data_IF_465883917166
#
_entry.id   IF_465883917166
#
_cell.length_a   1.000
_cell.length_b   1.000
_cell.length_c   1.000
_cell.angle_alpha   90.00
_cell.angle_beta   90.00
_cell.angle_gamma   90.00
#
_symmetry.space_group_name_H-M   'P 1'
#
loop_
_entity.id
_entity.type
_entity.pdbx_description
1 polymer ?
#
# COMPACT_ATOMS: atom_id res chain seq x y z
N UNK A 1 -25.32 -22.84 14.87
CA UNK A 1 -24.55 -23.26 14.03
C UNK A 1 -24.12 -21.96 12.83
N UNK A 2 -23.17 -20.76 13.09
CA UNK A 2 -22.88 -19.65 12.59
C UNK A 2 -21.86 -19.97 11.93
N UNK A 3 -21.62 -19.78 10.75
CA UNK A 3 -20.60 -19.94 9.54
C UNK A 3 -19.97 -18.65 9.80
N UNK A 4 -18.96 -17.94 10.38
CA UNK A 4 -18.22 -16.54 10.36
C UNK A 4 -17.61 -17.10 9.32
N UNK A 5 -18.16 -16.09 8.07
CA UNK A 5 -17.34 -15.83 6.75
C UNK A 5 -16.26 -14.66 6.73
N UNK A 6 -14.84 -14.75 7.18
CA UNK A 6 -14.22 -13.63 7.38
C UNK A 6 -13.60 -13.58 5.40
N UNK A 7 -13.91 -12.07 4.97
CA UNK A 7 -13.76 -11.62 3.25
C UNK A 7 -12.35 -11.22 4.11
N UNK A 8 -11.02 -11.54 3.97
CA UNK A 8 -9.93 -11.58 4.04
C UNK A 8 -9.44 -10.35 2.62
N UNK A 9 -9.24 -9.95 2.40
CA UNK A 9 -8.61 -8.86 0.90
C UNK A 9 -7.24 -9.28 1.49
N UNK A 10 -6.49 -10.47 0.72
CA UNK A 10 -5.70 -10.86 0.39
C UNK A 10 -4.19 -10.54 1.13
N UNK A 11 -3.87 -11.56 2.31
CA UNK A 11 -2.64 -11.91 2.52
C UNK A 11 -2.56 -13.55 2.47
N UNK A 12 -2.08 -13.80 1.00
CA UNK A 12 -1.93 -15.55 0.95
C UNK A 12 -0.68 -15.88 1.57
N UNK A 13 -1.06 -16.23 2.76
CA UNK A 13 0.27 -17.29 3.11
C UNK A 13 0.40 -18.87 2.74
N UNK A 14 1.29 -19.31 2.46
CA UNK A 14 1.95 -20.30 1.48
C UNK A 14 2.47 -21.18 2.47
N UNK A 15 1.81 -21.76 3.22
CA UNK A 15 2.57 -23.15 4.02
C UNK A 15 3.84 -24.05 3.48
N UNK A 16 4.64 -23.96 4.24
CA UNK A 16 6.09 -24.58 3.86
C UNK A 16 5.92 -26.04 4.13
N UNK A 17 6.08 -26.99 3.92
CA UNK A 17 6.28 -28.60 4.15
C UNK A 17 7.80 -28.52 3.93
N UNK A 18 7.95 -29.25 5.42
CA UNK A 18 9.55 -29.35 5.67
C UNK A 18 9.83 -30.96 5.13
N UNK A 19 10.59 -31.02 3.95
CA UNK A 19 11.33 -32.26 3.90
C UNK A 19 13.06 -32.40 4.13
N UNK A 20 13.11 -33.13 5.31
CA UNK A 20 14.42 -33.15 5.50
C UNK A 20 15.29 -34.72 5.07
N UNK A 21 16.34 -33.69 4.13
CA UNK A 21 17.31 -34.82 3.99
C UNK A 21 18.83 -34.76 4.43
N UNK A 22 19.81 -35.68 5.27
CA UNK A 22 20.43 -35.68 5.69
C UNK A 22 21.89 -35.97 4.46
N UNK A 23 23.34 -36.26 4.90
CA UNK A 23 24.64 -35.18 4.39
C UNK A 23 25.36 -36.42 3.59
N UNK A 24 26.30 -35.80 2.48
CA UNK A 24 27.09 -37.24 2.16
C UNK A 24 28.76 -36.03 1.88
N UNK A 25 29.38 -36.26 2.63
CA UNK A 25 30.94 -35.89 2.40
C UNK A 25 31.39 -36.32 1.36
N UNK A 26 32.71 -35.29 0.65
CA UNK A 26 33.46 -35.88 -0.41
C UNK A 26 34.63 -34.47 -0.42
N UNK A 27 35.65 -35.17 0.26
CA UNK A 27 36.70 -34.05 0.47
C UNK A 27 37.54 -34.10 -1.11
N UNK A 28 37.89 -32.98 -1.48
CA UNK A 28 38.71 -32.85 -2.63
C UNK A 28 39.18 -31.52 -3.53
N UNK A 29 40.85 -31.84 -2.97
CA UNK A 29 41.62 -30.44 -3.20
C UNK A 29 41.64 -29.59 -4.61
N UNK A 30 41.78 -28.45 -4.42
CA UNK A 30 42.20 -27.59 -5.21
C UNK A 30 41.99 -26.28 -6.34
N UNK A 31 42.48 -25.19 -5.13
CA UNK A 31 41.79 -23.91 -5.82
C UNK A 31 43.16 -22.99 -6.54
N UNK A 32 42.68 -22.40 -7.84
CA UNK A 32 42.97 -21.27 -8.36
C UNK A 32 42.27 -20.44 -8.56
N UNK A 33 42.79 -19.14 -7.91
CA UNK A 33 41.77 -18.30 -7.66
C UNK A 33 41.20 -17.73 -8.93
N UNK A 34 39.25 -18.12 -8.87
CA UNK A 34 38.51 -17.61 -9.77
C UNK A 34 38.57 -16.14 -9.76
N UNK A 35 39.11 -15.63 -10.74
CA UNK A 35 39.48 -14.53 -11.64
C UNK A 35 37.62 -13.79 -11.21
N UNK A 36 37.36 -12.78 -10.80
CA UNK A 36 35.91 -12.31 -10.38
C UNK A 36 35.63 -12.36 -11.93
N UNK A 37 34.45 -12.68 -12.22
CA UNK A 37 33.58 -12.48 -13.34
C UNK A 37 32.77 -11.43 -13.32
N UNK A 38 33.42 -10.24 -14.44
CA UNK A 38 33.02 -9.05 -14.26
C UNK A 38 31.60 -8.79 -14.77
N UNK A 39 30.50 -7.84 -13.96
CA UNK A 39 29.33 -7.45 -14.00
C UNK A 39 28.18 -9.04 -14.25
N UNK A 40 28.13 -9.52 -13.01
CA UNK A 40 26.65 -10.05 -12.89
C UNK A 40 25.72 -8.63 -12.90
N UNK A 41 24.88 -8.59 -13.25
CA UNK A 41 23.52 -8.28 -13.73
C UNK A 41 22.70 -7.74 -12.28
N UNK A 42 23.58 -7.05 -11.37
CA UNK A 42 22.46 -6.97 -10.17
C UNK A 42 20.94 -6.94 -9.82
N UNK A 43 20.20 -6.81 -11.11
CA UNK A 43 18.81 -7.24 -10.95
C UNK A 43 18.22 -8.55 -11.47
N UNK A 44 19.03 -9.34 -11.78
CA UNK A 44 18.50 -10.61 -12.43
C UNK A 44 17.40 -11.35 -12.01
N UNK A 45 17.85 -11.54 -10.71
CA UNK A 45 16.61 -12.27 -9.79
C UNK A 45 15.28 -11.19 -9.67
N UNK A 46 15.27 -9.58 -9.61
CA UNK A 46 14.41 -9.80 -9.92
C UNK A 46 13.71 -9.34 -11.41
N UNK A 47 14.45 -9.23 -12.18
CA UNK A 47 14.09 -10.50 -13.20
C UNK A 47 13.12 -11.26 -13.25
N UNK A 48 13.95 -12.71 -13.08
CA UNK A 48 12.92 -13.44 -13.40
C UNK A 48 11.75 -13.41 -12.30
N UNK A 49 11.53 -12.64 -10.90
CA UNK A 49 10.30 -12.86 -10.08
C UNK A 49 9.46 -11.65 -11.09
N UNK A 50 9.82 -10.62 -11.52
CA UNK A 50 8.82 -9.95 -12.50
C UNK A 50 8.54 -11.20 -13.59
N UNK A 51 8.88 -11.49 -14.49
CA UNK A 51 8.29 -12.72 -15.27
C UNK A 51 7.96 -13.54 -14.93
N UNK A 52 8.14 -14.24 -13.18
CA UNK A 52 6.78 -15.38 -12.54
C UNK A 52 6.08 -15.00 -12.13
N UNK A 53 5.63 -13.47 -11.98
CA UNK A 53 4.19 -12.77 -11.70
C UNK A 53 3.50 -12.95 -13.10
N UNK A 54 4.40 -12.61 -14.12
CA UNK A 54 3.11 -12.46 -15.35
C UNK A 54 2.99 -13.87 -15.80
N UNK A 55 3.91 -15.04 -15.49
CA UNK A 55 3.73 -16.42 -15.74
C UNK A 55 2.32 -16.98 -14.54
N UNK A 56 2.40 -16.20 -13.75
CA UNK A 56 1.08 -16.95 -12.76
C UNK A 56 0.02 -16.25 -12.77
N UNK A 57 -0.14 -15.52 -13.76
CA UNK A 57 -1.59 -14.57 -14.34
C UNK A 57 -1.30 -13.23 -14.21
N UNK A 58 -0.33 -12.29 -13.86
CA UNK A 58 -0.71 -11.02 -13.63
C UNK A 58 -0.47 -10.47 -15.33
N UNK A 59 -1.29 -9.51 -15.73
CA UNK A 59 -1.60 -9.26 -16.85
C UNK A 59 -0.13 -8.40 -17.44
N UNK A 60 0.60 -7.64 -16.43
CA UNK A 60 2.09 -7.02 -16.62
C UNK A 60 2.28 -6.53 -15.29
N UNK A 61 3.49 -5.77 -15.43
CA UNK A 61 4.39 -5.30 -14.43
C UNK A 61 4.87 -4.54 -14.73
N UNK A 62 5.46 -3.06 -14.20
CA UNK A 62 5.98 -2.08 -14.15
C UNK A 62 6.99 -2.06 -12.82
N UNK A 63 8.30 -1.84 -12.93
CA UNK A 63 9.27 -1.75 -11.70
C UNK A 63 9.96 -0.64 -11.66
N UNK A 64 10.27 0.39 -10.75
CA UNK A 64 11.81 0.66 -10.86
C UNK A 64 12.03 0.35 -9.21
N UNK A 65 13.47 0.31 -9.31
CA UNK A 65 14.34 0.33 -8.25
C UNK A 65 15.45 1.67 -8.53
N UNK A 66 15.99 1.68 -7.00
CA UNK A 66 16.90 2.69 -6.88
C UNK A 66 18.36 2.42 -5.74
N UNK A 67 19.53 2.34 -6.28
CA UNK A 67 20.28 1.70 -5.18
C UNK A 67 21.56 3.44 -5.42
N UNK A 68 21.45 4.05 -4.45
CA UNK A 68 22.39 4.91 -4.10
C UNK A 68 21.58 6.02 -5.39
N UNK A 69 22.87 6.60 -6.41
CA UNK A 69 22.61 7.11 -7.42
C UNK A 69 22.01 6.46 -8.56
N UNK A 70 22.25 5.14 -8.83
CA UNK A 70 22.07 4.70 -9.82
C UNK A 70 20.23 4.10 -9.86
N UNK A 71 19.75 4.13 -10.95
CA UNK A 71 17.82 3.68 -11.21
C UNK A 71 17.98 2.98 -12.12
N UNK A 72 17.05 2.09 -12.35
CA UNK A 72 16.92 0.89 -12.99
C UNK A 72 15.44 0.49 -12.89
N UNK A 73 14.70 0.25 -14.22
CA UNK A 73 13.71 0.22 -14.77
C UNK A 73 13.66 -0.69 -15.34
N UNK A 74 12.11 -1.80 -15.33
CA UNK A 74 12.04 -2.75 -16.25
C UNK A 74 10.33 -2.91 -16.13
N UNK A 75 9.90 -3.45 -17.10
CA UNK A 75 8.33 -4.27 -17.57
C UNK A 75 8.66 -5.62 -18.13
N UNK A 76 7.54 -6.44 -17.99
CA UNK A 76 7.01 -7.36 -18.20
C UNK A 76 5.52 -7.57 -18.31
N UNK A 77 5.49 -8.36 -19.37
CA UNK A 77 3.60 -8.88 -19.65
C UNK A 77 3.16 -7.63 -20.53
N UNK A 78 1.83 -7.15 -20.42
CA UNK A 78 1.18 -6.29 -21.24
C UNK A 78 0.51 -5.32 -20.68
N UNK A 79 0.16 -3.93 -21.13
CA UNK A 79 -0.20 -2.83 -20.52
C UNK A 79 -1.62 -3.19 -20.83
N UNK A 80 -2.34 -3.74 -22.07
CA UNK A 80 -3.76 -3.74 -22.61
C UNK A 80 -4.29 -5.33 -22.95
N UNK A 81 -4.41 -6.20 -22.20
CA UNK A 81 -4.97 -7.64 -22.93
C UNK A 81 -5.98 -7.48 -24.35
N UNK A 82 -6.29 -6.60 -24.45
CA UNK A 82 -6.85 -6.70 -26.07
C UNK A 82 -5.89 -6.14 -27.04
N UNK A 83 -5.07 -5.58 -26.81
CA UNK A 83 -4.09 -4.61 -27.39
C UNK A 83 -3.05 -5.40 -28.06
N UNK A 84 -2.50 -6.52 -26.81
CA UNK A 84 -1.27 -6.96 -26.74
C UNK A 84 0.15 -5.65 -26.24
N UNK A 85 -0.50 -4.46 -25.98
CA UNK A 85 0.41 -3.48 -26.26
C UNK A 85 1.44 -3.56 -25.03
N UNK A 86 2.65 -3.48 -24.76
CA UNK A 86 3.20 -3.58 -23.18
C UNK A 86 2.99 -3.00 -22.26
N UNK A 87 3.17 -2.44 -21.15
CA UNK A 87 3.58 -1.98 -19.79
C UNK A 87 4.74 -0.84 -20.57
N UNK A 88 4.44 0.05 -19.55
CA UNK A 88 5.66 1.13 -19.83
C UNK A 88 6.29 1.37 -18.54
N UNK A 89 7.60 2.14 -18.38
CA UNK A 89 8.17 2.36 -16.96
C UNK A 89 7.85 3.74 -17.06
N UNK A 90 6.86 4.62 -17.80
CA UNK A 90 6.56 5.80 -17.22
C UNK A 90 4.94 5.37 -16.51
N UNK A 91 4.40 4.11 -17.01
CA UNK A 91 2.59 4.08 -16.49
C UNK A 91 2.13 4.03 -15.16
N UNK A 92 1.55 5.37 -15.14
CA UNK A 92 0.60 5.68 -13.82
C UNK A 92 -0.42 4.68 -13.85
N UNK A 93 -0.74 4.34 -12.47
CA UNK A 93 -1.40 3.59 -11.18
C UNK A 93 -1.86 4.31 -10.27
N UNK A 94 -3.23 3.45 -10.18
CA UNK A 94 -3.36 3.93 -8.81
C UNK A 94 -2.79 2.78 -7.42
N UNK A 95 -2.66 3.45 -6.72
CA UNK A 95 -1.39 3.47 -5.85
C UNK A 95 -2.30 2.57 -4.29
N UNK A 96 -3.56 2.94 -4.70
CA UNK A 96 -4.51 2.17 -3.12
C UNK A 96 -3.73 2.22 -2.14
N UNK A 97 -3.60 1.62 -1.01
CA UNK A 97 -3.06 2.24 0.61
C UNK A 97 -1.53 2.53 0.65
N UNK A 98 -0.88 2.57 -0.65
CA UNK A 98 0.55 3.55 -0.46
C UNK A 98 -0.33 5.22 -0.20
N UNK A 99 -1.27 5.37 -0.52
CA UNK A 99 -2.03 6.64 -0.27
C UNK A 99 -1.81 7.49 1.52
N UNK A 100 -1.47 6.01 2.27
CA UNK A 100 -1.84 6.49 3.73
C UNK A 100 -0.95 6.70 4.41
N UNK A 101 0.59 6.16 3.40
CA UNK A 101 2.13 7.07 3.83
C UNK A 101 2.11 8.22 3.61
N UNK A 102 1.53 9.32 2.38
CA UNK A 102 1.45 10.19 2.22
C UNK A 102 0.26 10.92 3.31
N UNK A 103 -0.64 10.65 3.61
CA UNK A 103 -1.47 10.84 4.57
C UNK A 103 -0.65 11.34 5.73
N UNK A 104 -0.08 9.98 6.16
CA UNK A 104 0.32 10.38 7.50
C UNK A 104 1.25 11.27 7.57
N UNK A 105 2.60 11.62 6.80
CA UNK A 105 3.08 12.55 6.30
C UNK A 105 2.73 13.44 6.52
N UNK A 106 1.67 14.09 6.20
CA UNK A 106 1.02 15.34 6.02
C UNK A 106 0.63 15.54 7.59
N UNK A 107 -0.04 14.38 8.68
CA UNK A 107 -0.69 14.54 10.13
C UNK A 107 0.86 14.81 10.93
N UNK A 108 1.90 14.15 10.56
CA UNK A 108 2.94 14.43 11.37
C UNK A 108 3.81 15.64 10.66
N UNK A 109 3.48 16.40 10.09
CA UNK A 109 4.26 17.34 9.06
C UNK A 109 3.21 18.68 10.28
N UNK A 110 1.92 18.02 10.35
CA UNK A 110 1.08 19.39 11.29
C UNK A 110 1.13 18.81 12.39
N UNK A 111 1.78 18.02 13.03
CA UNK A 111 2.11 17.40 14.64
C UNK A 111 3.38 18.38 14.76
N UNK A 112 4.55 18.77 13.66
CA UNK A 112 5.70 19.23 14.08
C UNK A 112 5.52 20.69 13.90
N UNK A 113 4.57 21.43 13.33
CA UNK A 113 4.38 22.57 12.99
C UNK A 113 3.39 23.18 14.14
N UNK A 114 3.07 22.13 15.51
CA UNK A 114 2.26 23.07 16.86
C UNK A 114 0.32 22.67 16.67
N UNK A 115 0.27 22.46 15.04
CA UNK A 115 -1.01 22.47 14.61
C UNK A 115 -2.20 21.45 15.17
N UNK A 116 -1.46 20.13 15.65
CA UNK A 116 -2.29 18.93 16.44
C UNK A 116 -1.48 18.04 16.95
N UNK A 117 -1.89 17.19 17.63
CA UNK A 117 -0.48 16.23 18.72
C UNK A 117 -1.60 14.86 18.15
N UNK A 118 -0.62 13.93 17.58
CA UNK A 118 -1.01 12.49 17.93
C UNK A 118 -1.49 11.97 18.85
N UNK A 119 -1.71 12.54 20.68
CA UNK A 119 -2.26 12.26 21.72
C UNK A 119 -3.71 13.16 21.63
N UNK A 120 -4.03 14.34 20.85
CA UNK A 120 -5.66 14.32 20.63
C UNK A 120 -6.59 13.33 20.29
N UNK A 121 -7.57 13.28 20.22
CA UNK A 121 -8.33 12.66 20.51
C UNK A 121 -9.59 12.76 19.22
N UNK A 122 -9.93 11.99 18.54
CA UNK A 122 -10.72 11.90 16.99
C UNK A 122 -11.77 13.27 17.57
N UNK A 123 -12.80 13.02 18.45
CA UNK A 123 -13.42 14.19 19.02
C UNK A 123 -13.00 15.84 19.41
N UNK A 124 -11.89 15.77 19.46
CA UNK A 124 -11.27 17.01 19.80
C UNK A 124 -11.60 17.76 17.88
N UNK A 125 -10.87 17.16 16.99
CA UNK A 125 -11.14 17.19 15.48
C UNK A 125 -12.86 17.37 14.77
N UNK A 126 -13.35 16.41 14.94
CA UNK A 126 -13.91 15.85 14.22
C UNK A 126 -15.57 15.52 15.95
N UNK A 127 -16.34 16.44 16.15
CA UNK A 127 -16.91 16.08 17.28
C UNK A 127 -18.15 15.75 16.66
N UNK A 128 -18.62 14.48 17.81
CA UNK A 128 -19.63 14.15 17.04
C UNK A 128 -19.73 12.84 15.66
N UNK A 129 -18.60 12.76 15.29
CA UNK A 129 -18.26 12.26 13.77
C UNK A 129 -18.27 10.76 14.32
N UNK A 130 -17.31 10.15 14.95
CA UNK A 130 -17.03 8.71 15.61
C UNK A 130 -17.58 8.66 17.01
N UNK A 131 -19.51 8.17 16.84
CA UNK A 131 -19.91 7.64 17.99
C UNK A 131 -21.44 6.70 17.71
N UNK A 132 -22.15 6.09 18.17
CA UNK A 132 -22.88 5.00 18.19
C UNK A 132 -22.10 3.98 17.95
N UNK A 133 -22.99 2.78 18.22
CA UNK A 133 -22.88 1.17 18.31
C UNK A 133 -21.54 0.56 19.52
N UNK A 134 -21.60 1.56 20.23
CA UNK A 134 -19.79 1.03 20.85
C UNK A 134 -18.93 2.05 20.81
N UNK A 135 -18.96 3.16 19.39
CA UNK A 135 -17.81 3.72 18.94
C UNK A 135 -17.59 5.22 20.22
N UNK A 136 -16.55 5.45 20.32
CA UNK A 136 -16.69 6.90 21.01
C UNK A 136 -15.20 7.56 20.89
N UNK A 137 -15.31 8.49 19.88
CA UNK A 137 -14.27 9.46 19.43
C UNK A 137 -13.93 9.61 19.92
N UNK A 138 -14.57 10.06 21.79
CA UNK A 138 -13.38 11.00 22.44
C UNK A 138 -12.72 10.01 23.34
N UNK A 139 -12.48 8.96 23.17
CA UNK A 139 -11.41 7.82 23.43
C UNK A 139 -10.64 7.02 22.76
N UNK A 140 -10.43 7.62 21.04
CA UNK A 140 -9.65 7.21 20.49
C UNK A 140 -8.57 8.91 19.80
N UNK A 141 -7.48 8.14 19.88
CA UNK A 141 -6.47 9.63 19.27
C UNK A 141 -6.07 9.32 18.01
N UNK A 142 -5.11 10.30 17.87
CA UNK A 142 -5.20 10.68 15.99
C UNK A 142 -3.85 9.35 15.99
N UNK A 143 -2.74 9.30 16.71
CA UNK A 143 -1.95 8.20 16.83
C UNK A 143 -2.61 6.44 16.49
N UNK A 144 -4.03 6.35 17.09
CA UNK A 144 -4.75 4.91 17.63
C UNK A 144 -5.20 5.09 16.06
N UNK A 145 -5.28 6.09 14.96
CA UNK A 145 -5.87 6.21 13.95
C UNK A 145 -4.83 5.90 12.57
N UNK A 146 -3.93 6.11 12.67
CA UNK A 146 -2.80 5.92 12.24
C UNK A 146 -2.00 4.78 11.96
N UNK A 147 -2.13 4.30 12.87
CA UNK A 147 -1.13 2.74 13.96
C UNK A 147 -2.46 1.73 13.64
N UNK A 148 -3.33 1.86 13.51
CA UNK A 148 -4.71 1.10 13.14
C UNK A 148 -4.56 -0.14 14.76
N UNK A 149 -4.64 0.81 16.15
CA UNK A 149 -5.14 0.69 17.23
C UNK A 149 -6.45 1.24 17.85
N UNK A 150 -6.95 2.02 16.61
CA UNK A 150 -8.25 2.36 17.18
C UNK A 150 -9.50 1.81 17.74
N UNK A 151 -10.01 0.29 17.07
CA UNK A 151 -10.64 -0.24 17.33
C UNK A 151 -12.22 0.02 15.97
N UNK A 152 -11.79 0.71 14.93
CA UNK A 152 -13.22 1.33 14.68
C UNK A 152 -12.91 0.69 13.21
N UNK A 153 -14.38 -0.03 12.84
CA UNK A 153 -14.33 -0.74 12.17
C UNK A 153 -14.34 -0.51 10.91
N UNK A 154 -13.80 -1.82 10.14
CA UNK A 154 -13.72 -1.17 8.40
C UNK A 154 -14.51 -0.96 7.47
N UNK A 155 -15.00 -0.21 7.20
CA UNK A 155 -15.73 0.09 6.36
C UNK A 155 -15.92 -0.72 4.90
N UNK A 156 -14.63 -0.82 4.37
CA UNK A 156 -14.53 -1.86 3.29
C UNK A 156 -14.54 -3.18 3.62
N UNK A 157 -14.70 -3.81 5.12
CA UNK A 157 -15.10 -5.52 5.31
C UNK A 157 -16.91 -5.18 5.53
N UNK A 158 -17.81 -4.28 5.37
CA UNK A 158 -19.58 -4.07 5.02
C UNK A 158 -19.48 -5.24 4.27
N UNK A 159 -20.52 -5.73 4.56
CA UNK A 159 -21.16 -6.86 3.18
C UNK A 159 -21.94 -6.17 2.03
N UNK A 160 -22.99 -4.93 2.51
CA UNK A 160 -23.28 -4.45 1.47
C UNK A 160 -22.17 -3.49 0.37
N UNK A 161 -21.47 -3.02 1.45
CA UNK A 161 -20.40 -2.22 0.34
C UNK A 161 -19.31 -3.08 -0.36
N UNK A 162 -19.45 -4.59 0.14
CA UNK A 162 -18.37 -5.48 -0.64
C UNK A 162 -18.93 -5.51 -1.94
N UNK A 163 -20.57 -6.14 -1.86
CA UNK A 163 -21.22 -6.64 -2.55
C UNK A 163 -21.55 -5.01 -3.72
N UNK A 164 -21.47 -4.02 -3.71
CA UNK A 164 -22.01 -3.21 -4.31
C UNK A 164 -21.05 -2.85 -4.91
N UNK A 165 -19.27 -2.60 -4.47
CA UNK A 165 -18.34 -1.93 -4.74
C UNK A 165 -17.58 -2.90 -5.54
N UNK A 166 -17.47 -4.01 -4.79
CA UNK A 166 -16.31 -5.01 -5.20
C UNK A 166 -16.85 -6.33 -5.89
N UNK A 167 -17.66 -6.88 -5.58
CA UNK A 167 -18.09 -7.82 -7.05
C UNK A 167 -18.97 -7.11 -8.00
N UNK A 168 -18.92 -8.08 -9.06
CA UNK A 168 -19.06 -7.67 -10.82
C UNK A 168 -20.06 -7.10 -10.82
N UNK A 169 -21.63 -7.77 -10.65
CA UNK A 169 -22.78 -6.84 -11.00
C UNK A 169 -22.88 -5.76 -10.46
N UNK A 170 -22.50 -5.67 -8.84
CA UNK A 170 -22.06 -4.10 -8.10
C UNK A 170 -21.93 -2.83 -8.77
N UNK A 171 -20.14 -3.63 -8.96
CA UNK A 171 -18.94 -2.56 -9.26
C UNK A 171 -19.57 -2.40 -10.87
N UNK A 172 -19.80 -2.79 -11.57
CA UNK A 172 -20.24 -2.75 -13.09
C UNK A 172 -21.30 -1.65 -13.21
N UNK A 173 -22.59 -1.54 -11.92
CA UNK A 173 -23.25 -0.57 -12.02
C UNK A 173 -22.71 0.65 -11.12
N UNK A 174 -22.08 0.57 -10.03
CA UNK A 174 -21.90 1.82 -9.31
C UNK A 174 -20.28 2.54 -9.27
N UNK A 175 -19.48 1.84 -9.88
CA UNK A 175 -18.03 2.21 -10.14
C UNK A 175 -18.06 3.54 -10.06
N UNK A 176 -18.63 4.46 -10.44
CA UNK A 176 -18.99 5.89 -10.75
C UNK A 176 -19.60 6.58 -10.00
N UNK A 177 -19.69 5.68 -8.90
CA UNK A 177 -20.71 6.75 -8.02
C UNK A 177 -19.34 7.77 -6.82
N UNK A 178 -20.41 8.82 -6.45
CA UNK A 178 -19.29 9.69 -5.56
C UNK A 178 -19.90 9.55 -3.94
N UNK A 179 -18.59 9.06 -3.16
CA UNK A 179 -18.87 8.66 -1.60
C UNK A 179 -18.39 9.85 -1.36
N UNK A 180 -19.30 10.30 -0.42
CA UNK A 180 -18.45 11.62 0.34
C UNK A 180 -17.47 10.61 1.69
N UNK A 181 -16.47 11.01 2.85
CA UNK A 181 -16.07 10.51 3.36
C UNK A 181 -16.95 10.44 4.61
N UNK A 182 -17.42 11.47 4.94
CA UNK A 182 -18.84 11.36 5.94
C UNK A 182 -19.73 9.71 5.61
N UNK A 183 -19.92 9.51 4.17
CA UNK A 183 -20.49 8.51 4.58
C UNK A 183 -19.95 7.26 4.62
N UNK A 184 -18.71 7.05 4.12
CA UNK A 184 -17.92 6.18 4.21
C UNK A 184 -17.63 5.50 5.77
N UNK A 185 -17.37 7.15 6.56
CA UNK A 185 -17.48 6.61 8.26
C UNK A 185 -19.09 6.16 8.82
N UNK A 186 -19.97 6.65 8.27
CA UNK A 186 -21.52 6.04 8.85
C UNK A 186 -21.45 4.60 8.09
N UNK A 187 -21.00 4.48 7.04
CA UNK A 187 -21.12 2.61 7.19
C UNK A 187 -20.21 2.40 8.32
N UNK A 188 -19.29 2.50 8.39
CA UNK A 188 -18.48 1.75 9.88
C UNK A 188 -18.58 2.04 11.23
N UNK A 189 -19.61 3.38 11.33
CA UNK A 189 -20.20 3.12 12.76
C UNK A 189 -21.77 2.42 12.20
N UNK A 190 -22.37 2.29 11.72
CA UNK A 190 -23.40 1.30 11.88
C UNK A 190 -22.75 -0.24 12.59
N UNK A 191 -21.66 -0.76 12.35
CA UNK A 191 -21.02 -1.57 13.27
C UNK A 191 -20.46 -1.60 14.61
N UNK A 192 -20.31 -2.48 15.42
CA UNK A 192 -19.61 -2.32 16.88
C UNK A 192 -18.37 -2.03 16.47
N UNK A 193 -17.54 -1.83 17.32
CA UNK A 193 -15.80 -1.62 17.32
C UNK A 193 -15.19 -3.13 17.12
N UNK A 194 -14.08 -3.45 16.62
CA UNK A 194 -14.06 -4.80 16.82
C UNK A 194 -12.91 -4.89 18.02
N UNK A 195 -12.56 -3.84 18.87
CA UNK A 195 -12.26 -4.27 20.41
C UNK A 195 -11.99 -2.63 20.70
N UNK A 196 -12.09 -2.51 21.97
CA UNK A 196 -11.60 -1.11 22.51
C UNK A 196 -9.71 -0.51 22.41
N UNK A 197 -9.80 0.70 21.90
CA UNK A 197 -8.96 1.60 21.50
C UNK A 197 -7.63 0.94 22.57
N UNK A 198 -6.80 1.04 21.50
CA UNK A 198 -5.67 0.59 22.21
C UNK A 198 -5.25 -0.62 22.48
N UNK A 199 -6.08 -1.90 22.73
CA UNK A 199 -6.03 -3.16 23.26
C UNK A 199 -5.39 -4.03 22.02
N UNK A 200 -5.80 -3.54 20.90
CA UNK A 200 -5.50 -4.85 19.66
C UNK A 200 -5.50 -3.94 18.62
N UNK A 201 -4.61 -4.93 17.21
CA UNK A 201 -4.96 -4.53 15.96
C UNK A 201 -5.55 -4.80 15.23
N UNK A 202 -5.94 -3.77 14.23
CA UNK A 202 -6.68 -4.18 13.31
C UNK A 202 -6.73 -3.50 11.85
N UNK A 203 -6.22 -3.43 10.37
CA UNK A 203 -6.05 -2.81 9.54
C UNK A 203 -7.45 -2.08 9.06
N UNK A 204 -7.90 -0.63 9.52
CA UNK A 204 -9.26 -0.08 8.96
C UNK A 204 -9.16 1.10 8.02
N UNK A 205 -9.80 0.79 6.88
CA UNK A 205 -9.50 2.00 6.08
C UNK A 205 -10.17 2.98 7.07
N UNK A 206 -11.13 3.40 7.11
CA UNK A 206 -12.04 3.81 8.57
C UNK A 206 -11.03 5.11 8.91
N UNK A 207 -9.96 4.94 9.56
CA UNK A 207 -8.90 5.38 10.22
C UNK A 207 -8.07 6.83 9.41
N UNK A 208 -8.20 6.18 8.08
CA UNK A 208 -7.38 6.90 7.24
C UNK A 208 -8.43 8.34 6.47
N UNK A 209 -9.96 7.88 6.09
CA UNK A 209 -11.23 8.77 5.73
C UNK A 209 -10.71 9.93 6.63
N UNK A 210 -11.06 9.39 8.34
CA UNK A 210 -10.82 10.41 9.36
C UNK A 210 -9.87 11.05 9.23
N UNK A 211 -8.31 10.49 8.90
CA UNK A 211 -7.27 11.29 9.32
C UNK A 211 -7.04 12.41 8.04
N UNK A 212 -7.76 11.83 6.95
CA UNK A 212 -7.95 13.10 6.07
C UNK A 212 -9.04 14.10 6.12
N UNK A 213 -10.06 13.73 6.73
CA UNK A 213 -10.89 14.45 7.32
C UNK A 213 -10.28 15.59 8.64
N UNK A 214 -9.46 15.15 9.53
CA UNK A 214 -8.77 16.05 10.50
C UNK A 214 -8.12 16.99 9.72
N UNK A 215 -7.03 16.28 8.55
CA UNK A 215 -6.12 17.72 7.81
C UNK A 215 -7.32 18.84 7.20
N UNK A 216 -8.18 18.16 6.57
CA UNK A 216 -9.47 19.38 6.34
C UNK A 216 -9.88 20.20 7.38
N UNK A 217 -9.71 19.64 8.48
CA UNK A 217 -10.26 20.48 9.94
C UNK A 217 -9.27 21.54 10.22
N UNK A 218 -8.34 20.70 10.34
CA UNK A 218 -6.69 21.44 10.94
C UNK A 218 -6.77 22.83 9.65
N UNK A 219 -6.39 22.36 8.36
CA UNK A 219 -6.23 23.76 7.18
C UNK A 219 -6.94 24.13 7.07
N UNK A 220 -8.08 23.73 7.14
CA UNK A 220 -9.28 24.15 6.32
C UNK A 220 -9.10 24.20 4.80
N UNK A 221 -8.22 23.74 4.39
CA UNK A 221 -8.41 22.86 2.76
C UNK A 221 -8.16 21.18 3.26
N UNK A 222 -8.92 20.80 1.75
CA UNK A 222 -8.35 19.25 1.04
C UNK A 222 -7.35 18.81 1.96
N UNK A 223 -7.47 17.41 2.15
CA UNK A 223 -6.30 17.04 2.32
C UNK A 223 -5.46 16.69 1.03
N UNK A 224 -5.72 17.05 0.00
CA UNK A 224 -5.29 16.28 -1.16
C UNK A 224 -4.64 17.33 -2.02
N UNK A 225 -5.38 18.71 -1.73
CA UNK A 225 -4.56 20.24 -2.03
C UNK A 225 -3.00 19.99 -1.03
N UNK A 226 -3.08 19.78 0.46
CA UNK A 226 -1.92 19.19 1.59
C UNK A 226 -1.08 18.83 0.99
N UNK A 227 -1.28 17.46 0.32
CA UNK A 227 -0.47 16.38 0.17
C UNK A 227 0.09 17.32 -1.21
N UNK A 228 -0.67 17.64 -2.06
CA UNK A 228 0.45 18.33 -3.17
C UNK A 228 1.07 19.45 -2.53
N UNK A 229 1.05 20.10 -1.76
CA UNK A 229 1.71 21.53 -1.77
C UNK A 229 2.92 21.28 -0.73
N UNK A 230 2.85 20.09 0.47
CA UNK A 230 3.72 19.82 0.98
C UNK A 230 4.69 18.55 0.65
N UNK A 231 3.88 17.25 -0.26
CA UNK A 231 5.02 16.42 -0.57
C UNK A 231 5.27 16.62 -2.41
N UNK A 232 4.08 17.23 -3.20
CA UNK A 232 4.45 16.49 -4.48
C UNK A 232 5.24 17.58 -5.16
N UNK A 233 4.73 18.81 -5.28
CA UNK A 233 5.54 20.36 -5.15
C UNK A 233 6.87 20.03 -5.18
N UNK A 234 7.06 19.92 -4.04
CA UNK A 234 8.33 19.93 -3.36
C UNK A 234 9.15 18.91 -3.71
N UNK A 235 8.87 17.61 -4.06
CA UNK A 235 9.74 16.72 -4.14
C UNK A 235 10.00 16.23 -5.84
N UNK A 236 8.73 17.58 -6.40
CA UNK A 236 8.80 17.45 -7.78
C UNK A 236 8.33 15.90 -8.65
N UNK A 237 6.89 15.21 -7.78
CA UNK A 237 6.60 14.08 -7.82
C UNK A 237 5.34 14.33 -9.42
N UNK A 238 5.55 14.41 -10.46
CA UNK A 238 5.19 14.50 -11.89
C UNK A 238 3.84 13.58 -12.15
N UNK A 239 3.98 12.71 -11.78
CA UNK A 239 3.22 11.81 -12.19
C UNK A 239 1.84 11.58 -10.80
N UNK A 240 2.60 11.77 -9.68
CA UNK A 240 1.60 11.70 -8.50
C UNK A 240 0.44 12.37 -8.38
N UNK A 241 -0.87 12.41 -7.87
CA UNK A 241 -1.83 13.19 -7.90
C UNK A 241 -3.22 12.72 -6.85
N UNK A 242 -3.77 13.38 -6.41
CA UNK A 242 -4.86 13.24 -5.43
C UNK A 242 -6.18 12.93 -6.05
N UNK A 243 -6.41 12.38 -7.40
CA UNK A 243 -8.11 12.27 -8.21
C UNK A 243 -9.17 12.80 -7.57
N UNK A 244 -9.67 12.74 -6.55
CA UNK A 244 -10.53 13.03 -6.05
C UNK A 244 -12.04 12.46 -6.60
N UNK A 245 -12.89 12.83 -7.32
CA UNK A 245 -13.63 11.67 -7.91
C UNK A 245 -13.51 11.74 -9.45
N UNK A 246 -12.06 12.15 -9.82
CA UNK A 246 -11.89 11.58 -11.13
C UNK A 246 -11.75 10.69 -11.95
N UNK A 247 -12.28 9.79 -12.84
CA UNK A 247 -12.73 8.19 -13.13
C UNK A 247 -10.99 7.90 -13.68
N UNK A 248 -10.40 8.54 -14.43
CA UNK A 248 -9.67 8.00 -15.65
C UNK A 248 -8.01 8.23 -14.80
N UNK A 249 -7.44 7.49 -15.51
CA UNK A 249 -5.77 7.83 -14.64
C UNK A 249 -5.26 8.50 -15.70
N UNK A 250 -4.08 9.45 -15.42
CA UNK A 250 -3.72 10.04 -16.78
C UNK A 250 -2.42 9.48 -17.27
N UNK A 251 -2.49 9.58 -18.82
CA UNK A 251 -1.56 8.82 -19.45
C UNK A 251 0.09 9.44 -18.76
N UNK A 252 0.92 8.80 -19.62
CA UNK A 252 0.96 7.32 -19.57
C UNK A 252 0.21 6.34 -18.79
N UNK A 253 -0.43 5.60 -19.19
CA UNK A 253 -0.86 4.49 -18.31
C UNK A 253 -1.61 3.19 -18.76
N UNK A 254 -1.44 2.02 -17.88
CA UNK A 254 -1.68 1.07 -18.89
C UNK A 254 -3.52 0.71 -18.09
N UNK A 255 -3.74 -0.48 -18.69
CA UNK A 255 -5.22 -0.77 -18.35
C UNK A 255 -5.12 -1.35 -17.09
N UNK A 256 -6.30 -1.42 -16.30
CA UNK A 256 -6.01 -2.21 -15.12
C UNK A 256 -7.64 -3.47 -15.04
N UNK A 257 -7.14 -4.76 -14.64
CA UNK A 257 -7.73 -5.68 -14.47
C UNK A 257 -8.27 -6.32 -12.96
N UNK A 258 -9.62 -6.79 -12.97
CA UNK A 258 -10.30 -7.67 -11.92
C UNK A 258 -11.05 -8.45 -12.17
N UNK A 259 -10.84 -9.47 -11.38
CA UNK A 259 -11.62 -11.13 -11.50
C UNK A 259 -13.02 -10.36 -10.90
N UNK A 260 -13.35 -9.20 -9.79
CA UNK A 260 -14.64 -8.95 -9.75
C UNK A 260 -15.42 -9.94 -9.23
N UNK A 261 -14.61 -10.93 -8.64
CA UNK A 261 -15.03 -12.29 -7.59
C UNK A 261 -14.34 -12.08 -6.15
N UNK A 262 -14.64 -13.00 -5.31
CA UNK A 262 -13.95 -13.67 -4.19
C UNK A 262 -12.99 -14.75 -4.37
N UNK A 263 -12.83 -15.10 -5.66
CA UNK A 263 -11.75 -15.90 -6.27
C UNK A 263 -11.19 -15.58 -7.31
N UNK A 264 -9.63 -15.97 -7.09
CA UNK A 264 -8.84 -15.64 -8.14
C UNK A 264 -9.39 -16.58 -9.81
N UNK A 265 -10.58 -17.08 -9.94
CA UNK A 265 -10.81 -17.99 -10.82
C UNK A 265 -12.00 -17.18 -11.77
N UNK A 266 -12.50 -16.79 -12.70
CA UNK A 266 -13.25 -16.75 -13.72
C UNK A 266 -12.83 -15.70 -14.92
N UNK A 267 -13.98 -14.81 -15.85
CA UNK A 267 -13.80 -14.20 -16.18
C UNK A 267 -12.84 -12.79 -15.48
N UNK A 268 -12.01 -11.86 -17.09
CA UNK A 268 -11.63 -10.50 -16.48
C UNK A 268 -11.78 -9.72 -16.49
N UNK A 269 -12.16 -8.41 -16.18
CA UNK A 269 -12.83 -6.90 -15.95
C UNK A 269 -11.64 -6.08 -16.45
N UNK A 270 -12.02 -5.40 -17.32
CA UNK A 270 -11.32 -3.96 -17.64
C UNK A 270 -12.01 -2.79 -16.24
N UNK A 271 -11.29 -2.62 -14.92
CA UNK A 271 -11.56 -1.82 -14.51
C UNK A 271 -10.50 -0.62 -14.09
N UNK A 272 -10.15 -0.30 -15.24
CA UNK A 272 -9.18 1.48 -15.45
C UNK A 272 -9.99 2.08 -14.70
N UNK A 273 -11.30 2.14 -15.26
CA UNK A 273 -12.01 3.55 -14.91
C UNK A 273 -13.20 3.17 -13.60
N UNK A 274 -12.95 3.68 -12.47
CA UNK A 274 -13.63 4.37 -11.13
C UNK A 274 -13.72 5.66 -11.05
N UNK A 275 -14.67 5.45 -10.01
CA UNK A 275 -14.88 6.67 -9.11
C UNK A 275 -13.92 6.23 -7.65
N UNK A 276 -12.45 6.84 -7.53
CA UNK A 276 -11.60 6.16 -6.60
C UNK A 276 -12.21 7.14 -4.77
N UNK A 277 -13.06 7.79 -5.22
CA UNK A 277 -14.26 8.25 -3.86
C UNK A 277 -14.03 7.51 -2.63
N UNK A 278 -14.50 6.11 -3.21
CA UNK A 278 -14.74 5.12 -2.06
C UNK A 278 -13.70 4.61 -1.79
N UNK A 279 -12.23 4.87 -1.96
CA UNK A 279 -10.93 5.22 -0.94
C UNK A 279 -10.65 6.23 -0.47
N UNK A 280 -10.78 7.52 -0.76
CA UNK A 280 -10.80 8.83 -0.12
C UNK A 280 -9.38 8.30 0.05
N UNK A 281 -9.62 9.17 1.37
CA UNK A 281 -7.51 9.36 1.95
C UNK A 281 -7.44 8.15 2.27
N UNK A 282 -7.82 7.00 2.54
CA UNK A 282 -7.29 5.72 2.55
C UNK A 282 -6.84 4.84 1.49
N UNK A 283 -7.18 5.49 0.21
CA UNK A 283 -6.31 4.91 -0.99
C UNK A 283 -6.37 5.42 -2.06
N UNK A 284 -6.71 6.54 -2.81
CA UNK A 284 -7.29 6.89 -4.05
C UNK A 284 -6.58 7.61 -4.86
N UNK A 285 -5.15 7.71 -4.42
CA UNK A 285 -3.89 7.89 -4.91
C UNK A 285 -3.37 7.25 -6.61
N UNK A 286 -2.85 7.99 -7.18
CA UNK A 286 -2.06 7.97 -8.71
C UNK A 286 -0.39 8.57 -8.54
N UNK A 287 -0.05 7.67 -8.91
CA UNK A 287 1.21 7.78 -9.08
C UNK A 287 2.51 6.54 -10.40
N UNK A 288 3.45 6.85 -10.01
CA UNK A 288 4.27 5.90 -10.97
C UNK A 288 5.78 5.36 -10.24
N UNK A 289 6.20 4.34 -10.53
CA UNK A 289 7.60 3.75 -9.69
C UNK A 289 8.48 4.61 -9.31
N UNK A 290 8.86 5.74 -10.32
CA UNK A 290 9.75 6.62 -10.03
C UNK A 290 9.40 7.63 -8.94
N UNK A 291 8.71 8.26 -9.08
CA UNK A 291 8.19 8.92 -7.92
C UNK A 291 7.64 8.37 -6.69
N UNK A 292 7.22 7.11 -6.28
CA UNK A 292 7.27 6.29 -5.33
C UNK A 292 8.71 6.51 -4.43
N UNK A 293 9.30 5.77 -5.33
CA UNK A 293 10.46 6.01 -4.85
C UNK A 293 11.54 7.13 -4.66
N UNK A 294 11.28 8.53 -5.54
CA UNK A 294 11.72 9.36 -5.17
C UNK A 294 11.22 9.74 -3.19
N UNK A 295 9.66 9.28 -3.47
CA UNK A 295 8.99 9.74 -2.18
C UNK A 295 9.54 9.00 -0.82
N UNK A 296 9.50 7.41 -0.49
CA UNK A 296 10.30 6.70 0.16
C UNK A 296 11.76 6.97 0.31
N UNK A 297 12.24 7.54 -0.70
CA UNK A 297 13.48 7.35 -0.30
C UNK A 297 13.74 8.99 0.52
N UNK A 298 13.00 10.23 0.58
CA UNK A 298 13.12 11.28 0.89
C UNK A 298 12.23 11.60 1.95
N UNK A 299 11.57 10.46 2.40
CA UNK A 299 10.90 10.03 3.80
C UNK A 299 12.13 9.60 4.74
N UNK A 300 12.17 8.73 4.36
CA UNK A 300 13.19 7.90 5.04
C UNK A 300 14.86 8.98 5.25
N UNK A 301 14.95 9.63 4.20
CA UNK A 301 16.18 10.20 4.65
C UNK A 301 15.79 11.59 5.48
N UNK A 302 14.82 11.56 6.53
CA UNK A 302 14.25 12.65 6.62
C UNK A 302 14.58 13.91 6.45
N UNK A 303 13.83 14.07 5.09
CA UNK A 303 13.95 15.06 4.56
C UNK A 303 12.25 15.63 4.37
N UNK A 304 11.29 15.04 4.72
CA UNK A 304 9.74 15.27 5.09
C UNK A 304 9.25 15.37 6.02
N UNK A 305 10.34 15.05 7.22
CA UNK A 305 9.42 15.04 8.50
C UNK A 305 11.11 15.56 9.45
N UNK A 306 10.67 16.01 10.52
CA UNK A 306 11.80 16.16 11.68
C UNK A 306 12.45 14.78 11.96
N UNK A 307 13.70 14.54 12.62
CA UNK A 307 13.76 13.59 13.70
C UNK A 307 12.84 12.54 14.54
N UNK A 308 12.20 13.57 14.83
CA UNK A 308 11.14 13.44 15.97
C UNK A 308 9.95 12.65 15.07
N UNK A 309 9.33 13.11 14.59
CA UNK A 309 8.02 12.67 14.05
C UNK A 309 8.18 11.39 12.97
N UNK A 310 9.34 11.70 12.20
CA UNK A 310 10.27 10.30 11.67
C UNK A 310 10.25 8.77 12.68
N UNK A 311 11.00 9.58 13.94
CA UNK A 311 10.93 8.52 14.86
C UNK A 311 9.69 7.94 15.07
N UNK A 312 8.46 8.90 15.69
CA UNK A 312 7.41 8.61 16.13
C UNK A 312 6.60 7.53 14.56
N UNK A 313 6.66 8.05 13.10
CA UNK A 313 6.54 7.11 12.38
C UNK A 313 6.92 5.96 12.27
N UNK A 314 8.43 5.60 12.23
CA UNK A 314 8.77 4.11 12.35
C UNK A 314 8.68 3.58 13.87
N UNK A 315 7.41 3.78 14.74
CA UNK A 315 7.35 3.09 16.41
C UNK A 315 6.48 2.29 15.97
N UNK A 316 6.41 1.24 16.27
CA UNK A 316 5.81 -0.35 15.11
C UNK A 316 4.86 -0.60 16.33
N UNK A 317 3.84 -0.90 16.01
CA UNK A 317 3.13 -2.37 16.82
C UNK A 317 3.03 -3.52 16.13
N UNK A 318 3.38 -4.95 16.19
CA UNK A 318 3.27 -5.79 15.90
C UNK A 318 1.87 -6.55 14.85
N UNK A 319 2.09 -6.83 14.16
CA UNK A 319 1.08 -7.19 12.99
C UNK A 319 0.62 -8.67 12.99
N UNK A 320 -0.40 -9.01 14.05
CA UNK A 320 -1.00 -10.28 14.10
C UNK A 320 -1.14 -10.65 12.21
N UNK A 321 -0.76 -12.11 12.56
CA UNK A 321 -1.03 -13.08 11.64
C UNK A 321 0.46 -12.88 10.63
N UNK A 322 1.42 -11.86 11.07
CA UNK A 322 2.24 -11.46 9.76
C UNK A 322 4.03 -11.66 10.68
N UNK A 323 4.41 -12.76 10.31
CA UNK A 323 5.64 -12.52 11.31
C UNK A 323 6.74 -11.94 10.49
N UNK A 324 7.48 -11.22 11.45
CA UNK A 324 8.83 -10.45 11.32
C UNK A 324 8.15 -9.21 10.39
N UNK A 325 6.89 -8.65 10.65
CA UNK A 325 6.26 -7.18 9.93
C UNK A 325 5.77 -6.60 11.40
N UNK A 326 5.95 -5.42 11.56
CA UNK A 326 5.38 -3.90 12.57
C UNK A 326 4.71 -3.04 11.46
N UNK A 327 3.81 -2.21 12.55
CA UNK A 327 2.91 -1.59 11.64
C UNK A 327 3.40 -0.08 12.69
N UNK A 328 3.89 0.85 11.69
CA UNK A 328 3.93 2.08 12.28
C UNK A 328 2.82 3.43 11.73
N UNK A 329 3.31 4.75 11.67
CA UNK A 329 2.30 5.64 11.52
C UNK A 329 2.02 5.26 9.65
N UNK A 330 1.52 4.77 9.33
CA UNK A 330 1.55 3.93 8.00
C UNK A 330 2.94 3.77 7.29
N UNK A 331 3.73 3.40 7.96
CA UNK A 331 4.59 2.80 7.54
C UNK A 331 5.19 1.52 8.19
N UNK A 332 5.20 -0.03 7.05
CA UNK A 332 5.43 -1.32 7.35
C UNK A 332 6.82 -1.42 7.87
N UNK A 333 7.51 -1.87 8.93
CA UNK A 333 8.93 -2.94 9.09
C UNK A 333 8.69 -3.78 8.17
N UNK A 334 9.32 -4.46 7.39
CA UNK A 334 9.58 -6.33 7.14
C UNK A 334 10.71 -6.61 6.82
N UNK A 335 10.69 -7.37 7.83
CA UNK A 335 12.05 -8.22 8.18
C UNK A 335 12.48 -9.50 6.86
N UNK A 336 13.63 -9.00 6.01
CA UNK A 336 13.49 -9.88 5.01
C UNK A 336 14.30 -11.56 5.47
N UNK A 337 14.18 -12.12 4.38
CA UNK A 337 15.13 -13.71 4.60
C UNK A 337 16.46 -13.59 4.97
N UNK A 338 16.52 -12.18 4.41
CA UNK A 338 18.11 -12.29 4.35
C UNK A 338 18.63 -11.19 5.65
N UNK A 339 17.91 -10.78 6.32
CA UNK A 339 17.51 -9.92 7.53
C UNK A 339 17.67 -8.86 7.02
N UNK A 340 17.89 -8.33 5.80
CA UNK A 340 17.54 -6.80 5.55
C UNK A 340 16.35 -6.02 6.20
N UNK A 341 16.08 -4.98 6.65
CA UNK A 341 14.57 -4.72 6.68
C UNK A 341 14.44 -3.24 5.82
N UNK A 342 13.04 -3.87 5.21
CA UNK A 342 13.02 -2.64 4.31
C UNK A 342 11.57 -2.13 5.25
N UNK A 343 11.19 -0.65 4.79
CA UNK A 343 10.02 0.26 5.11
C UNK A 343 9.19 0.82 3.75
N UNK A 344 8.07 0.62 4.05
CA UNK A 344 7.02 0.93 2.93
C UNK A 344 5.76 0.93 3.42
N UNK A 345 4.76 0.89 2.48
CA UNK A 345 3.33 0.36 2.40
C UNK A 345 3.97 -0.28 0.80
N UNK A 346 2.32 -1.33 1.18
CA UNK A 346 1.51 -2.04 -0.37
C UNK A 346 0.45 -1.25 -0.41
N UNK A 347 -0.04 -1.67 -1.76
CA UNK A 347 -1.46 -0.82 -1.77
C UNK A 347 -2.40 -1.94 -2.83
N UNK A 348 -3.24 -1.98 -2.45
CA UNK A 348 -4.84 -2.64 -3.35
C UNK A 348 -5.39 -2.18 -3.54
N UNK A 349 -6.12 -1.89 -4.88
CA UNK A 349 -7.85 -1.04 -5.53
C UNK A 349 -7.96 -1.60 -6.74
N UNK A 350 -9.05 -2.06 -6.69
CA UNK A 350 -9.51 -2.54 -8.17
C UNK A 350 -8.18 -2.35 -9.65
N UNK A 351 -7.78 -3.49 -10.08
CA UNK A 351 -7.28 -3.72 -10.91
C UNK A 351 -5.39 -3.44 -10.71
N UNK A 352 -5.43 -2.87 -9.59
CA UNK A 352 -4.35 -2.83 -9.25
C UNK A 352 -3.43 -2.73 -7.74
N UNK A 353 -2.31 -3.99 -8.00
CA UNK A 353 -1.42 -3.69 -6.41
C UNK A 353 -0.44 -3.89 -6.47
N UNK A 354 0.08 -2.91 -5.48
CA UNK A 354 1.16 -2.31 -5.74
C UNK A 354 2.08 -2.58 -4.79
N UNK A 355 3.38 -2.02 -4.35
CA UNK A 355 4.56 -2.00 -3.48
C UNK A 355 5.69 -1.04 -3.89
N UNK A 356 5.67 -0.16 -2.71
CA UNK A 356 6.68 0.32 -2.64
C UNK A 356 7.69 0.70 -1.05
N UNK A 357 8.67 0.10 -1.51
CA UNK A 357 9.86 -0.05 0.13
C UNK A 357 11.05 0.65 0.20
N UNK A 358 11.71 0.85 0.74
CA UNK A 358 13.08 0.95 1.20
C UNK A 358 13.79 0.42 2.36
N UNK A 359 14.99 1.06 1.89
CA UNK A 359 16.21 0.58 3.10
C UNK A 359 15.68 1.56 4.21
N UNK A 360 15.95 1.03 5.59
CA UNK A 360 16.15 2.46 6.61
C UNK A 360 16.76 3.60 6.17
N UNK A 361 17.74 3.39 5.61
CA UNK A 361 18.34 5.00 5.60
C UNK A 361 18.06 5.40 3.70
N UNK A 362 16.97 4.66 3.62
CA UNK A 362 16.43 5.52 2.26
C UNK A 362 17.14 5.57 0.78
N UNK A 363 18.51 4.37 1.09
CA UNK A 363 19.05 4.72 -0.05
C UNK A 363 18.82 3.51 -1.20
N UNK A 364 18.36 2.25 -0.99
CA UNK A 364 17.95 1.42 -1.78
C UNK A 364 16.22 1.60 -1.58
N UNK A 365 15.20 1.88 -2.75
CA UNK A 365 14.30 1.57 -2.63
C UNK A 365 14.22 0.65 -4.01
N UNK A 366 12.57 0.54 -4.32
CA UNK A 366 12.01 -0.13 -4.81
C UNK A 366 10.29 0.07 -4.69
N UNK A 367 9.76 0.32 -6.25
CA UNK A 367 8.43 0.34 -6.58
C UNK A 367 7.91 -0.24 -7.50
N UNK A 368 6.80 -1.09 -7.55
CA UNK A 368 6.01 -1.67 -8.74
C UNK A 368 4.42 -1.88 -8.83
N UNK A 369 4.05 -2.11 -9.81
CA UNK A 369 2.69 -2.55 -9.85
C UNK A 369 2.82 -3.55 -10.61
N UNK A 370 1.82 -4.22 -10.49
CA UNK A 370 0.76 -5.11 -11.05
C UNK A 370 -0.48 -4.69 -11.70
N UNK A 371 -0.61 -4.79 -12.70
CA UNK A 371 -1.80 -4.49 -13.36
C UNK A 371 -3.53 -5.43 -13.66
N UNK A 372 -3.22 -6.13 -12.14
CA UNK A 372 -4.45 -7.64 -11.86
C UNK A 372 -3.82 -7.50 -10.08
N UNK A 373 -5.17 -7.80 -9.95
CA UNK A 373 -5.46 -7.69 -8.10
C UNK A 373 -5.76 -9.53 -7.84
N UNK A 374 -5.74 -10.20 -8.35
CA UNK A 374 -6.25 -11.73 -7.66
C UNK A 374 -4.98 -13.11 -8.52
N UNK A 375 -3.45 -11.82 -8.92
CA UNK A 375 -2.74 -13.12 -9.00
C UNK A 375 -1.33 -12.36 -8.42
N UNK A 376 -0.05 -12.88 -8.44
CA UNK A 376 1.44 -12.44 -8.27
C UNK A 376 1.78 -12.23 -6.78
N UNK A 377 3.04 -13.14 -6.59
CA UNK A 377 3.57 -13.07 -5.68
C UNK A 377 4.67 -11.56 -5.64
N UNK A 378 3.67 -10.36 -4.92
CA UNK A 378 4.78 -9.40 -4.29
C UNK A 378 5.95 -9.32 -3.52
N UNK A 379 5.83 -10.38 -2.50
CA UNK A 379 6.96 -10.71 -1.47
C UNK A 379 8.12 -11.18 -2.44
N UNK A 380 7.59 -12.25 -3.34
CA UNK A 380 9.24 -12.66 -4.19
C UNK A 380 9.96 -11.67 -4.90
N UNK A 381 9.06 -10.60 -5.16
CA UNK A 381 9.50 -9.29 -6.08
C UNK A 381 10.52 -8.28 -5.18
N UNK A 382 9.75 -8.12 -3.56
CA UNK A 382 10.81 -7.92 -2.76
C UNK A 382 12.39 -8.55 -2.59
N UNK A 383 11.55 -10.01 -2.04
CA UNK A 383 13.10 -10.88 -1.57
C UNK A 383 13.74 -10.60 -2.51
N UNK A 384 13.32 -11.01 -4.07
CA UNK A 384 14.22 -10.83 -5.13
C UNK A 384 15.11 -9.72 -5.15
N UNK A 385 15.18 -8.25 -5.28
CA UNK A 385 15.49 -7.08 -5.48
C UNK A 385 16.68 -6.73 -4.02
N UNK A 386 16.13 -7.37 -2.87
CA UNK A 386 16.96 -6.93 -1.95
C UNK A 386 17.76 -7.69 -1.20
N UNK A 387 17.50 -9.51 -1.07
CA UNK A 387 18.44 -10.13 -1.16
C UNK A 387 18.39 -11.31 -2.36
N UNK A 388 18.34 -11.16 -3.76
CA UNK A 388 19.16 -11.31 -4.89
C UNK A 388 18.87 -13.29 -4.97
N UNK A 389 17.93 -13.26 -4.90
CA UNK A 389 16.95 -15.00 -4.58
C UNK A 389 15.41 -14.36 -5.62
#
# INVERSE_FOLDING_TARGET
MTVRTTVVVGATAVALTTGLAAPAMAAGTGTAPARAAAGTDTHEATRRAVRAAVRDGVPGVTLTARNGRSSWSTTAGVGNLRTHAPRSVDDRYRVGSITKTFVSTVVLQLEAEGRLSLDDTVDTWLPGVVHGNGHDGSRITLRQLLDHTSGIFNYTADETFGRTYFLKDGFLEHRYDTLTPGQLVAIAMAHQPDFAPGTSWNYSNTNYVLAGMVIQKVTGRPYGEEIRHRIIDPLHLTATSVPGTRVTVPGPSSRAYSKLAETATGPTYDVTRLNPSLASSAGEMISDSADLDRFYSALLKGRMLPPEQLKEMKTTVPVEGIPNAGYGLALIDRKLSCGVHVWGHDGGIHGSSSVAVTTADGRHSLAFNFNGDWSGDTDAVVEAEFCGK
#
